data_IF_130035347078
#
_entry.id   IF_130035347078
#
_cell.length_a   1.000
_cell.length_b   1.000
_cell.length_c   1.000
_cell.angle_alpha   90.00
_cell.angle_beta   90.00
_cell.angle_gamma   90.00
#
_symmetry.space_group_name_H-M   'P 1'
#
loop_
_entity.id
_entity.type
_entity.pdbx_description
1 polymer ?
#
# COMPACT_ATOMS: atom_id res chain seq x y z
N UNK A 1 -45.34 5.44 -29.58
CA UNK A 1 -45.01 5.99 -28.28
C UNK A 1 -43.86 4.82 -27.93
N UNK A 2 -42.80 4.91 -28.49
CA UNK A 2 -41.47 4.09 -28.24
C UNK A 2 -40.11 4.68 -27.29
N UNK A 3 -40.34 6.12 -27.37
CA UNK A 3 -39.10 6.42 -26.88
C UNK A 3 -39.00 6.51 -25.36
N UNK A 4 -40.46 6.39 -24.69
CA UNK A 4 -40.68 6.51 -22.94
C UNK A 4 -39.94 5.29 -22.41
N UNK A 5 -40.06 4.00 -22.81
CA UNK A 5 -39.62 3.31 -22.69
C UNK A 5 -37.82 2.94 -22.77
N UNK A 6 -37.72 3.32 -23.48
CA UNK A 6 -36.08 3.46 -24.27
C UNK A 6 -35.05 3.73 -22.69
N UNK A 7 -35.21 5.02 -22.45
CA UNK A 7 -34.40 5.96 -21.39
C UNK A 7 -34.64 5.01 -20.11
N UNK A 8 -35.52 4.08 -19.53
CA UNK A 8 -35.06 3.54 -18.69
C UNK A 8 -34.55 2.31 -18.52
N UNK A 9 -34.66 1.69 -20.11
CA UNK A 9 -33.86 0.49 -20.30
C UNK A 9 -32.68 0.75 -20.19
N UNK A 10 -32.21 2.07 -20.77
CA UNK A 10 -30.91 2.72 -21.07
C UNK A 10 -29.67 2.87 -19.73
N UNK A 11 -30.83 3.26 -19.22
CA UNK A 11 -29.97 3.89 -17.55
C UNK A 11 -29.83 2.34 -16.47
N UNK A 12 -30.87 1.36 -17.17
CA UNK A 12 -30.56 0.04 -16.37
C UNK A 12 -28.99 -0.63 -16.68
N UNK A 13 -29.40 -0.56 -18.07
CA UNK A 13 -28.18 -1.48 -18.57
C UNK A 13 -26.65 -0.37 -18.30
N UNK A 14 -26.53 1.24 -18.41
CA UNK A 14 -25.42 2.10 -18.27
C UNK A 14 -25.28 1.32 -16.52
N UNK A 15 -25.83 1.59 -15.50
CA UNK A 15 -25.50 0.73 -14.16
C UNK A 15 -25.02 -0.40 -14.05
N UNK A 16 -25.11 -1.33 -14.52
CA UNK A 16 -25.03 -2.69 -14.91
C UNK A 16 -23.47 -3.02 -15.70
N UNK A 17 -23.82 -1.62 -16.96
CA UNK A 17 -21.94 -1.92 -17.12
C UNK A 17 -20.96 -1.35 -15.93
N UNK A 18 -21.67 -0.29 -15.66
CA UNK A 18 -20.63 0.40 -13.93
C UNK A 18 -20.47 -0.13 -13.71
N UNK A 19 -21.43 -1.48 -13.12
CA UNK A 19 -21.08 -1.78 -11.68
C UNK A 19 -20.30 -3.34 -12.22
N UNK A 20 -20.25 -3.81 -13.46
CA UNK A 20 -19.28 -4.59 -13.89
C UNK A 20 -17.77 -3.86 -14.06
N UNK A 21 -17.67 -2.86 -14.59
CA UNK A 21 -16.40 -2.32 -14.86
C UNK A 21 -16.11 -1.79 -13.49
N UNK A 22 -16.47 -1.07 -12.54
CA UNK A 22 -15.83 -1.49 -10.91
C UNK A 22 -15.60 -2.60 -10.56
N UNK A 23 -16.11 -3.86 -10.60
CA UNK A 23 -15.97 -4.82 -10.41
C UNK A 23 -14.68 -5.59 -10.66
N UNK A 24 -14.34 -5.37 -12.21
CA UNK A 24 -13.61 -5.50 -13.08
C UNK A 24 -12.34 -5.14 -13.06
N UNK A 25 -12.41 -3.42 -12.80
CA UNK A 25 -10.76 -2.67 -12.26
C UNK A 25 -10.76 -3.01 -10.92
N UNK A 26 -11.68 -3.40 -10.12
CA UNK A 26 -10.83 -4.04 -8.64
C UNK A 26 -10.53 -4.88 -8.43
N UNK A 27 -10.76 -6.30 -9.10
CA UNK A 27 -10.38 -7.21 -9.63
C UNK A 27 -9.14 -7.52 -10.65
N UNK A 28 -9.03 -6.58 -11.18
CA UNK A 28 -7.61 -6.28 -12.01
C UNK A 28 -6.27 -5.17 -11.45
N UNK A 29 -6.59 -4.85 -10.09
CA UNK A 29 -5.93 -3.90 -9.08
C UNK A 29 -5.95 -2.45 -9.69
N UNK A 30 -6.90 -1.99 -10.39
CA UNK A 30 -7.10 -0.56 -10.38
C UNK A 30 -7.01 -0.17 -9.26
N UNK A 31 -7.06 0.02 -7.84
CA UNK A 31 -6.90 0.79 -6.87
C UNK A 31 -5.67 -0.22 -6.21
N UNK A 32 -5.16 -1.03 -7.23
CA UNK A 32 -3.42 -1.24 -6.45
C UNK A 32 -2.24 -0.28 -6.53
N UNK A 33 -1.20 -0.15 -5.30
CA UNK A 33 -0.41 0.72 -5.01
C UNK A 33 0.54 0.21 -5.62
N UNK A 34 0.38 -1.42 -5.81
CA UNK A 34 1.57 -1.87 -6.85
C UNK A 34 2.58 -0.43 -7.22
N UNK A 35 4.26 -0.64 -7.26
CA UNK A 35 4.86 0.68 -8.14
C UNK A 35 6.51 -0.39 -8.35
N UNK A 36 6.66 0.10 -9.11
CA UNK A 36 8.39 -0.43 -9.64
C UNK A 36 9.06 0.08 -8.22
N UNK A 37 10.30 -0.70 -7.82
CA UNK A 37 10.89 -0.56 -6.99
C UNK A 37 12.07 0.45 -6.87
N UNK A 38 12.15 1.28 -5.64
CA UNK A 38 12.94 2.01 -5.86
C UNK A 38 14.30 2.34 -5.43
N UNK A 39 14.38 0.66 -5.25
CA UNK A 39 15.87 0.52 -4.66
C UNK A 39 16.93 -0.28 -5.33
N UNK A 40 17.86 -0.14 -4.98
CA UNK A 40 18.92 -1.76 -5.48
C UNK A 40 18.56 -2.49 -4.69
N UNK A 41 18.95 -3.94 -5.01
CA UNK A 41 19.06 -4.86 -4.10
C UNK A 41 20.61 -5.54 -3.98
N UNK A 42 21.01 -5.29 -2.81
CA UNK A 42 22.03 -6.24 -2.66
C UNK A 42 21.98 -7.74 -3.29
N UNK A 43 23.62 -7.76 -2.83
CA UNK A 43 23.98 -9.48 -3.29
C UNK A 43 23.22 -10.42 -2.40
N UNK A 44 22.32 -11.20 -3.07
CA UNK A 44 21.45 -12.02 -2.62
C UNK A 44 20.34 -11.93 -1.74
N UNK A 45 19.77 -10.51 -2.34
CA UNK A 45 18.67 -9.80 -1.81
C UNK A 45 17.70 -10.06 -2.78
N UNK A 46 16.26 -10.55 -2.81
CA UNK A 46 15.19 -10.56 -3.50
C UNK A 46 14.10 -10.31 -3.24
N UNK A 47 13.32 -9.33 -4.00
CA UNK A 47 12.02 -8.84 -3.79
C UNK A 47 11.00 -9.50 -3.97
N UNK A 48 10.44 -8.79 -2.50
CA UNK A 48 8.95 -9.22 -2.08
C UNK A 48 7.93 -8.73 -2.85
N UNK A 49 7.74 -7.50 -2.78
CA UNK A 49 6.57 -6.20 -2.96
C UNK A 49 7.68 -5.07 -2.96
N UNK A 50 7.05 -4.28 -4.04
CA UNK A 50 6.86 -2.97 -3.52
C UNK A 50 5.87 -2.07 -3.97
N UNK A 51 5.47 -1.12 -3.45
CA UNK A 51 4.00 -0.53 -3.14
C UNK A 51 4.46 1.03 -2.63
N UNK A 52 3.72 1.64 -3.29
CA UNK A 52 3.13 3.39 -3.01
C UNK A 52 2.50 3.42 -1.53
N UNK A 53 3.39 4.26 -0.65
CA UNK A 53 2.36 4.33 0.72
C UNK A 53 1.42 5.95 0.30
N UNK A 54 0.29 5.92 -0.10
CA UNK A 54 -0.76 6.27 -0.05
C UNK A 54 -0.59 8.20 1.11
N UNK A 55 -0.63 7.50 2.58
CA UNK A 55 -0.61 8.64 3.41
C UNK A 55 -0.34 7.72 4.62
N UNK A 56 0.56 8.50 5.29
CA UNK A 56 0.91 8.50 6.90
C UNK A 56 0.45 9.01 7.71
N UNK A 57 0.36 8.65 8.90
CA UNK A 57 -0.42 9.31 10.47
C UNK A 57 -0.23 10.50 10.10
N UNK A 58 -1.10 11.52 10.42
CA UNK A 58 -1.20 12.87 10.48
C UNK A 58 0.04 13.50 11.36
N UNK A 59 -0.32 12.32 12.53
CA UNK A 59 0.42 12.75 13.71
C UNK A 59 2.12 12.60 13.48
N UNK A 60 2.54 12.30 12.45
CA UNK A 60 4.18 11.95 12.03
C UNK A 60 4.69 13.25 11.77
N UNK A 61 3.54 13.84 10.99
CA UNK A 61 3.88 14.71 10.16
C UNK A 61 3.26 16.11 10.66
N UNK A 62 4.16 17.40 10.74
CA UNK A 62 4.25 18.37 11.41
C UNK A 62 3.10 19.64 10.78
N UNK A 63 3.01 19.10 9.13
CA UNK A 63 2.03 19.96 8.02
C UNK A 63 1.23 18.85 7.45
N UNK A 64 -0.02 19.18 7.49
CA UNK A 64 -1.01 18.08 7.56
C UNK A 64 -0.94 17.89 5.52
N UNK A 65 -0.15 18.87 4.49
CA UNK A 65 0.15 18.94 3.42
C UNK A 65 1.01 18.71 2.96
N UNK A 66 1.91 18.06 3.48
CA UNK A 66 3.55 17.39 3.14
C UNK A 66 3.79 15.90 3.37
N UNK A 67 2.40 15.21 3.32
CA UNK A 67 2.47 13.69 3.56
C UNK A 67 2.95 13.21 2.34
N UNK A 68 4.64 12.83 2.57
CA UNK A 68 5.50 12.08 1.71
C UNK A 68 4.93 10.90 1.07
N UNK A 69 4.13 11.57 -0.67
CA UNK A 69 4.38 10.10 -1.10
C UNK A 69 6.13 9.29 -1.28
N UNK A 70 5.78 7.66 -1.32
CA UNK A 70 6.95 7.35 -1.52
C UNK A 70 6.81 6.12 -2.16
N UNK A 71 8.05 5.09 -1.85
CA UNK A 71 7.48 3.71 -2.18
C UNK A 71 8.47 2.89 -1.08
N UNK A 72 7.85 1.85 -0.53
CA UNK A 72 8.04 1.23 0.70
C UNK A 72 8.28 -0.21 -0.48
N UNK A 73 9.62 -0.49 -0.57
CA UNK A 73 10.44 -1.92 -0.82
C UNK A 73 10.64 -2.74 0.09
N UNK A 74 9.80 -4.00 0.15
CA UNK A 74 9.90 -5.03 1.15
C UNK A 74 10.94 -6.25 0.35
N UNK A 75 11.77 -6.30 1.10
CA UNK A 75 13.00 -7.88 0.18
C UNK A 75 12.85 -9.21 1.19
N UNK A 76 13.44 -10.15 1.07
CA UNK A 76 13.55 -10.95 2.59
C UNK A 76 14.62 -10.90 3.63
N UNK A 77 15.07 -9.82 2.94
CA UNK A 77 15.90 -8.63 4.02
C UNK A 77 15.51 -7.97 4.76
N UNK A 78 14.91 -7.01 4.30
CA UNK A 78 14.81 -5.39 5.08
C UNK A 78 13.22 -4.55 4.30
N UNK A 79 12.93 -3.65 4.76
CA UNK A 79 11.61 -3.08 4.77
C UNK A 79 12.35 -1.41 4.41
N UNK A 80 11.93 -0.78 3.21
CA UNK A 80 12.86 0.36 2.32
C UNK A 80 11.85 0.91 2.40
N UNK A 81 11.62 2.24 3.06
CA UNK A 81 10.40 3.55 2.50
C UNK A 81 11.69 4.58 1.69
N UNK A 82 11.01 4.86 0.69
CA UNK A 82 11.71 5.79 -0.24
C UNK A 82 11.05 6.81 -0.92
N UNK A 83 11.00 8.14 -0.18
CA UNK A 83 10.39 9.33 -0.43
C UNK A 83 10.48 9.38 -2.25
N UNK A 84 9.00 10.09 -2.36
CA UNK A 84 9.71 10.53 -3.74
C UNK A 84 10.02 12.09 -4.31
N UNK A 85 10.03 12.24 -3.44
CA UNK A 85 10.54 13.80 -3.47
C UNK A 85 11.30 14.39 -2.18
N UNK A 86 12.40 14.30 -2.27
CA UNK A 86 13.16 14.41 -0.76
C UNK A 86 15.05 13.98 -1.10
N UNK A 87 15.29 13.59 0.19
CA UNK A 87 16.85 12.76 0.79
C UNK A 87 16.07 11.25 0.16
N UNK A 88 17.02 10.49 -0.15
CA UNK A 88 17.03 9.08 -0.17
C UNK A 88 16.74 8.20 0.62
N UNK A 89 15.62 7.48 1.44
CA UNK A 89 15.85 6.78 2.40
C UNK A 89 15.49 7.28 3.55
N UNK A 90 13.98 7.30 4.01
CA UNK A 90 13.14 7.91 5.12
C UNK A 90 14.04 7.15 6.27
N UNK A 91 13.42 5.91 6.01
CA UNK A 91 14.15 4.89 7.13
C UNK A 91 14.41 3.54 6.07
N UNK A 92 15.13 2.49 6.67
CA UNK A 92 15.69 1.40 6.23
C UNK A 92 15.54 0.53 7.52
N UNK A 93 14.93 -0.66 7.20
CA UNK A 93 14.72 -1.16 8.59
C UNK A 93 15.26 -2.75 8.13
N UNK A 94 16.13 -3.06 8.65
CA UNK A 94 16.85 -4.70 8.25
C UNK A 94 15.34 -6.00 9.33
N UNK A 95 15.39 -6.96 8.70
CA UNK A 95 14.26 -7.84 9.21
C UNK A 95 14.21 -8.10 10.87
N UNK A 96 15.49 -8.12 11.52
CA UNK A 96 16.07 -8.50 12.59
C UNK A 96 15.86 -6.85 13.60
N UNK A 97 15.30 -5.70 12.95
CA UNK A 97 15.23 -4.75 13.50
C UNK A 97 13.48 -4.22 13.68
N UNK A 98 12.76 -5.55 13.09
CA UNK A 98 11.37 -5.28 13.34
C UNK A 98 10.92 -6.04 14.40
N UNK A 99 10.18 -5.50 15.09
CA UNK A 99 9.63 -5.97 16.17
C UNK A 99 8.23 -6.96 16.37
N UNK A 100 7.67 -6.17 15.37
CA UNK A 100 5.94 -6.60 15.13
C UNK A 100 5.10 -5.65 14.13
N UNK A 101 4.68 -6.36 13.28
CA UNK A 101 3.46 -5.20 12.05
C UNK A 101 1.83 -5.56 12.95
N UNK A 102 1.33 -4.19 12.75
CA UNK A 102 -0.18 -4.35 13.76
C UNK A 102 -0.78 -3.96 11.85
N UNK A 103 -2.28 -4.45 12.03
CA UNK A 103 -3.39 -4.46 11.13
C UNK A 103 -4.09 -3.45 12.03
N UNK A 104 -4.14 -2.00 11.55
CA UNK A 104 -4.73 -0.69 12.56
C UNK A 104 -6.21 -0.61 11.58
N UNK A 105 -6.40 -1.78 10.41
CA UNK A 105 -7.42 -1.72 9.57
C UNK A 105 -7.66 -1.00 8.73
N UNK A 106 -8.91 -0.92 7.83
CA UNK A 106 -9.16 -0.66 6.28
C UNK A 106 -7.78 -0.26 5.27
N UNK A 107 -6.84 0.41 5.40
CA UNK A 107 -5.45 0.55 4.78
C UNK A 107 -4.41 0.35 5.23
N UNK A 108 -4.32 0.59 6.93
CA UNK A 108 -3.42 1.29 7.56
C UNK A 108 -2.46 0.18 8.25
N UNK A 109 -1.39 0.00 8.32
CA UNK A 109 0.11 -0.77 8.69
C UNK A 109 0.81 0.09 9.19
N UNK A 110 0.87 -0.54 10.65
CA UNK A 110 1.97 0.01 11.68
C UNK A 110 3.17 -0.94 11.71
N UNK A 111 4.38 -0.50 11.49
CA UNK A 111 5.63 -1.51 11.98
C UNK A 111 6.35 -0.83 12.90
N UNK A 112 6.09 -1.53 13.84
CA UNK A 112 6.64 -1.58 15.33
C UNK A 112 8.51 -2.15 15.50
N UNK A 113 9.26 -1.21 15.41
CA UNK A 113 10.68 -1.67 15.17
C UNK A 113 11.27 -1.91 16.82
N UNK A 114 12.16 -2.25 17.22
CA UNK A 114 12.81 -3.31 18.65
C UNK A 114 13.44 -1.77 19.19
N UNK A 115 13.92 -0.33 18.45
CA UNK A 115 14.44 0.86 19.22
C UNK A 115 13.14 1.41 19.78
N UNK A 116 12.18 0.68 19.51
CA UNK A 116 10.86 1.68 20.49
C UNK A 116 9.98 2.78 19.48
N UNK A 117 10.87 2.74 18.19
CA UNK A 117 10.30 3.72 16.69
C UNK A 117 8.76 2.57 16.13
N UNK A 118 7.56 3.58 15.90
CA UNK A 118 6.51 3.14 15.44
C UNK A 118 6.17 3.99 14.11
N UNK A 119 6.31 3.08 12.90
CA UNK A 119 6.01 3.57 11.51
C UNK A 119 5.12 3.26 10.73
N UNK A 120 3.67 4.14 11.42
CA UNK A 120 2.62 3.80 10.43
C UNK A 120 1.93 4.57 9.17
N UNK A 121 1.62 4.09 8.42
CA UNK A 121 1.33 4.35 7.00
C UNK A 121 -0.19 3.57 6.15
N UNK A 122 -0.14 3.97 4.93
CA UNK A 122 -1.54 3.39 4.57
C UNK A 122 -1.07 2.83 3.04
N UNK A 123 -1.60 1.77 2.79
CA UNK A 123 -1.62 1.20 1.50
C UNK A 123 -2.64 0.46 1.11
N UNK A 124 -2.73 0.34 -0.44
CA UNK A 124 -3.84 -0.23 -0.76
C UNK A 124 -3.31 -1.54 -2.31
N UNK A 125 -4.06 -2.82 -1.88
CA UNK A 125 -4.89 -2.91 -0.55
C UNK A 125 -3.54 -3.23 0.44
N UNK A 126 -3.85 -3.01 2.12
CA UNK A 126 -3.28 -2.85 3.46
C UNK A 126 -2.40 -4.60 2.88
N UNK A 127 -3.68 -5.70 2.78
CA UNK A 127 -3.47 -7.16 2.52
C UNK A 127 -2.19 -7.42 2.22
N UNK A 128 -1.77 -6.78 0.98
CA UNK A 128 -0.55 -7.52 -0.01
C UNK A 128 0.24 -6.55 0.88
N UNK A 129 0.77 -5.32 1.34
CA UNK A 129 1.49 -5.58 2.39
C UNK A 129 1.98 -6.13 3.45
N UNK A 130 0.74 -6.89 4.27
CA UNK A 130 1.03 -7.38 5.49
C UNK A 130 0.78 -9.27 5.13
N UNK A 131 0.99 -9.10 3.55
CA UNK A 131 1.01 -10.94 3.43
C UNK A 131 2.93 -10.57 3.05
N UNK A 132 3.29 -9.55 2.33
CA UNK A 132 5.23 -9.41 2.11
C UNK A 132 5.73 -9.31 3.02
N UNK A 133 5.43 -8.92 4.30
CA UNK A 133 5.78 -8.57 5.92
C UNK A 133 5.94 -9.87 6.49
N UNK A 134 5.08 -10.66 6.26
CA UNK A 134 4.45 -12.42 6.99
C UNK A 134 5.25 -12.88 5.73
N UNK A 135 5.62 -12.40 4.50
CA UNK A 135 7.00 -13.80 3.91
C UNK A 135 8.46 -12.96 4.19
N UNK A 136 8.67 -11.85 4.02
CA UNK A 136 9.94 -11.27 4.92
C UNK A 136 10.51 -12.22 6.39
N UNK A 137 8.76 -12.63 6.92
CA UNK A 137 9.42 -13.59 8.25
C UNK A 137 9.33 -12.80 9.92
N UNK A 138 8.27 -11.53 9.71
CA UNK A 138 8.14 -10.06 10.73
C UNK A 138 7.19 -10.69 11.65
N UNK A 139 6.78 -10.76 12.56
CA UNK A 139 5.05 -11.05 13.60
C UNK A 139 4.19 -10.22 12.95
N UNK A 140 3.11 -10.49 12.16
CA UNK A 140 2.21 -9.50 11.81
C UNK A 140 0.86 -10.26 12.42
N UNK A 141 0.38 -9.08 13.18
CA UNK A 141 -1.09 -8.83 14.54
C UNK A 141 -2.11 -8.31 13.12
N UNK A 142 -3.11 -9.31 12.81
CA UNK A 142 -4.22 -8.84 11.79
C UNK A 142 -5.46 -8.72 12.43
#
# INVERSE_FOLDING_TARGET
>A
MPVILFIPIFIVLFLVAVVVFIIWTAKNGGFSTKRDSKITLREGETPILATEIVWFRKSMYMNKNKIPRGVLDITDQRVVYTREFGEKYEFALEKNEIESVDYDGGMRVTIHAKNGSAYSFNTSPAKDTLDALEQLGVPVAR
#
